data_IF_370518501163
#
_entry.id   IF_370518501163
#
_cell.length_a   1.000
_cell.length_b   1.000
_cell.length_c   1.000
_cell.angle_alpha   90.00
_cell.angle_beta   90.00
_cell.angle_gamma   90.00
#
_symmetry.space_group_name_H-M   'P 1'
#
loop_
_entity.id
_entity.type
_entity.pdbx_description
1 polymer ?
#
# COMPACT_ATOMS: atom_id res chain seq x y z
N UNK A 1 1.02 1.90 19.24
CA UNK A 1 0.73 2.88 17.86
C UNK A 1 -0.61 2.22 17.82
N UNK A 2 -1.52 3.22 17.36
CA UNK A 2 -3.17 3.22 17.26
C UNK A 2 -3.33 2.59 15.83
N UNK A 3 -3.70 1.19 16.04
CA UNK A 3 -5.01 0.60 14.75
C UNK A 3 -6.40 1.25 15.08
N UNK A 4 -7.07 0.98 14.59
CA UNK A 4 -8.84 1.26 14.74
C UNK A 4 -9.00 -0.38 15.46
N UNK A 5 -10.10 -0.64 15.08
CA UNK A 5 -10.86 -2.05 15.52
C UNK A 5 -10.63 -3.17 15.20
N UNK A 6 -10.40 -2.80 13.41
CA UNK A 6 -10.25 -3.17 12.25
C UNK A 6 -9.17 -3.38 11.66
N UNK A 7 -8.06 -2.93 12.56
CA UNK A 7 -6.71 -2.68 12.50
C UNK A 7 -6.10 -1.92 10.94
N UNK A 8 -7.30 -0.71 10.75
CA UNK A 8 -6.73 0.21 10.09
C UNK A 8 -5.77 0.88 10.57
N UNK A 9 -4.67 1.14 9.94
CA UNK A 9 -3.73 2.27 10.49
C UNK A 9 -4.43 3.73 9.36
N UNK A 10 -4.30 5.01 10.21
CA UNK A 10 -4.58 6.31 9.57
C UNK A 10 -3.71 6.87 8.28
N UNK A 11 -2.60 6.00 8.20
CA UNK A 11 -1.80 5.96 6.84
C UNK A 11 -3.29 5.40 5.56
N UNK A 12 -3.79 4.11 5.61
CA UNK A 12 -4.65 3.60 5.18
C UNK A 12 -5.84 4.16 4.93
N UNK A 13 -6.50 4.91 5.85
CA UNK A 13 -7.55 5.75 5.69
C UNK A 13 -7.24 6.88 4.72
N UNK A 14 -6.09 7.79 4.67
CA UNK A 14 -5.34 8.50 3.67
C UNK A 14 -5.47 7.85 2.33
N UNK A 15 -4.48 6.94 2.67
CA UNK A 15 -4.70 6.31 0.82
C UNK A 15 -6.06 5.88 0.09
N UNK A 16 -6.52 5.39 0.98
CA UNK A 16 -8.33 5.00 0.66
C UNK A 16 -9.32 6.26 0.72
N UNK A 17 -9.04 7.32 0.74
CA UNK A 17 -9.45 8.47 0.94
C UNK A 17 -8.33 9.28 -0.25
N UNK A 18 -7.50 8.90 -0.88
CA UNK A 18 -6.69 9.33 -1.52
C UNK A 18 -6.18 11.01 -1.36
N UNK A 19 -5.99 10.96 -0.13
CA UNK A 19 -5.18 12.45 1.08
C UNK A 19 -3.89 12.30 0.58
N UNK A 20 -2.61 12.66 -0.90
CA UNK A 20 -1.53 12.61 -1.24
C UNK A 20 -1.01 13.61 -0.40
N UNK A 21 -1.33 14.81 -0.02
CA UNK A 21 -0.51 15.58 1.00
C UNK A 21 -0.09 14.71 2.06
N UNK A 22 -1.68 14.39 2.60
CA UNK A 22 -1.50 13.78 4.24
C UNK A 22 -0.45 12.31 4.03
N UNK A 23 -0.70 11.48 2.99
CA UNK A 23 -0.25 10.28 3.05
C UNK A 23 1.66 10.31 3.05
N UNK A 24 1.85 11.83 2.37
CA UNK A 24 3.20 12.23 1.86
C UNK A 24 4.22 12.95 3.92
N UNK A 25 3.15 13.48 4.41
CA UNK A 25 3.31 14.12 5.76
C UNK A 25 3.72 12.78 6.72
N UNK A 26 2.42 12.04 6.70
CA UNK A 26 2.88 10.61 7.40
C UNK A 26 3.70 9.88 7.30
N UNK A 27 4.23 9.60 6.08
CA UNK A 27 5.32 8.70 5.72
C UNK A 27 6.88 9.24 5.80
N UNK A 28 6.76 10.62 5.62
CA UNK A 28 7.73 11.35 6.03
C UNK A 28 8.29 11.52 7.21
N UNK A 29 7.56 11.14 7.93
CA UNK A 29 7.22 11.22 9.67
C UNK A 29 7.75 10.22 10.45
N UNK A 30 7.09 9.04 9.64
CA UNK A 30 7.28 7.92 10.06
C UNK A 30 7.13 7.25 8.87
N UNK A 31 8.19 6.33 8.38
CA UNK A 31 8.44 5.29 7.18
C UNK A 31 7.87 3.95 7.77
N UNK A 32 7.95 3.55 8.80
CA UNK A 32 7.62 2.54 9.02
C UNK A 32 5.89 1.59 8.80
N UNK A 33 5.16 3.32 8.75
CA UNK A 33 3.24 3.09 8.41
C UNK A 33 3.67 2.56 7.39
N UNK A 34 4.68 2.10 6.21
CA UNK A 34 4.22 1.96 4.86
C UNK A 34 4.37 0.34 4.97
N UNK A 35 4.96 -0.48 6.07
CA UNK A 35 5.30 -1.82 6.76
C UNK A 35 3.86 -2.77 6.96
N UNK A 36 2.76 -1.62 7.43
CA UNK A 36 1.51 -2.01 7.96
C UNK A 36 0.58 -2.55 7.61
N UNK A 37 0.57 -4.16 7.27
CA UNK A 37 -0.87 -4.42 6.77
C UNK A 37 -1.95 -4.11 7.67
N UNK A 38 -3.24 -4.01 6.59
CA UNK A 38 -4.17 -3.87 6.94
C UNK A 38 -5.16 -4.69 7.17
N UNK A 39 -5.84 -5.61 8.40
CA UNK A 39 -6.66 -5.98 8.75
C UNK A 39 -6.62 -7.21 9.61
N UNK A 40 -7.44 -7.41 10.60
CA UNK A 40 -7.44 -8.15 11.34
C UNK A 40 -7.81 -9.45 11.24
N UNK A 41 -9.11 -9.38 9.77
CA UNK A 41 -9.80 -10.00 9.70
C UNK A 41 -9.81 -11.59 8.88
N UNK A 42 -8.26 -11.68 8.25
CA UNK A 42 -7.66 -12.51 7.39
C UNK A 42 -6.24 -12.05 6.83
N UNK A 43 -5.68 -13.20 6.90
CA UNK A 43 -3.90 -13.22 6.38
C UNK A 43 -4.22 -13.07 4.72
N UNK A 44 -5.19 -13.10 4.28
CA UNK A 44 -6.06 -13.01 2.76
C UNK A 44 -6.15 -11.88 2.59
N UNK A 45 -6.83 -10.81 3.04
CA UNK A 45 -7.07 -9.93 3.19
C UNK A 45 -5.86 -8.72 3.75
N UNK A 46 -4.95 -9.15 4.01
CA UNK A 46 -3.73 -8.28 4.69
C UNK A 46 -3.35 -7.59 3.60
N UNK A 47 -3.19 -6.48 3.59
CA UNK A 47 -2.73 -5.55 2.17
C UNK A 47 -2.04 -4.38 2.54
N UNK A 48 -0.80 -4.24 2.20
CA UNK A 48 -0.28 -2.85 2.47
C UNK A 48 -0.94 -1.60 1.50
N UNK A 49 0.02 -0.57 1.95
CA UNK A 49 -0.63 0.90 1.84
C UNK A 49 -0.61 0.90 0.70
N UNK A 50 0.69 0.35 -0.61
CA UNK A 50 1.27 -0.11 -1.79
C UNK A 50 0.06 -0.59 -2.40
N UNK A 51 -0.40 -1.36 -2.09
CA UNK A 51 -1.20 -2.22 -2.55
C UNK A 51 -2.86 -1.36 -2.67
N UNK A 52 -3.18 -1.10 -1.96
CA UNK A 52 -4.65 0.04 -1.75
C UNK A 52 -4.38 0.54 -3.02
N UNK A 53 -3.47 1.68 -2.77
CA UNK A 53 -3.37 2.82 -3.89
C UNK A 53 -3.21 1.94 -5.41
N UNK A 54 -2.12 0.75 -5.61
CA UNK A 54 -2.66 -0.05 -6.38
C UNK A 54 -3.81 -0.48 -7.04
N UNK A 55 -4.56 -0.79 -5.87
CA UNK A 55 -6.09 -1.50 -6.61
C UNK A 55 -6.94 -0.05 -7.06
N UNK A 56 -6.11 1.31 -6.37
CA UNK A 56 -7.35 2.33 -6.88
C UNK A 56 -6.75 3.04 -8.18
N UNK A 57 -5.47 2.16 -8.38
CA UNK A 57 -5.10 3.15 -10.02
C UNK A 57 -4.20 4.47 -9.62
N UNK A 58 -4.33 4.77 -8.26
CA UNK A 58 -3.52 6.23 -8.23
C UNK A 58 -2.06 6.09 -8.00
N UNK A 59 -1.41 6.15 -9.53
CA UNK A 59 -0.38 6.38 -9.93
C UNK A 59 0.86 7.00 -8.90
N UNK A 60 0.24 8.35 -8.67
CA UNK A 60 1.45 8.88 -8.10
C UNK A 60 1.07 8.31 -6.72
N UNK A 61 0.63 8.10 -5.95
CA UNK A 61 0.04 7.43 -4.69
C UNK A 61 1.27 6.52 -4.60
N UNK A 62 0.73 5.22 -5.75
CA UNK A 62 2.03 3.66 -5.88
C UNK A 62 3.49 4.49 -5.74
N UNK A 63 3.59 4.76 -6.47
CA UNK A 63 5.01 5.50 -6.84
C UNK A 63 5.62 6.40 -5.35
N UNK A 64 5.04 7.24 -4.49
CA UNK A 64 4.98 7.48 -3.41
C UNK A 64 5.52 5.86 -2.36
N UNK A 65 4.32 5.66 -2.47
CA UNK A 65 4.47 4.32 -1.35
C UNK A 65 5.07 3.42 -1.55
N UNK A 66 5.64 3.04 -2.86
CA UNK A 66 6.42 1.96 -3.16
C UNK A 66 7.60 2.26 -3.08
N UNK A 67 8.15 3.41 -2.32
CA UNK A 67 9.46 3.79 -2.81
C UNK A 67 9.72 3.76 -1.07
N UNK A 68 8.65 3.95 -0.22
CA UNK A 68 9.21 3.99 1.56
C UNK A 68 8.55 2.54 1.91
N UNK A 69 7.94 1.50 0.79
CA UNK A 69 7.85 0.20 1.11
C UNK A 69 8.97 -0.43 1.63
N UNK A 70 8.95 -1.48 2.37
CA UNK A 70 10.34 -2.02 2.47
C UNK A 70 10.45 -3.00 1.72
N UNK A 71 11.31 -3.31 0.91
CA UNK A 71 11.60 -4.57 -0.21
C UNK A 71 11.43 -6.25 0.06
N UNK A 72 11.92 -6.23 1.29
CA UNK A 72 11.47 -7.31 1.80
C UNK A 72 10.20 -7.88 2.30
N UNK A 73 9.54 -6.84 2.08
CA UNK A 73 7.58 -7.10 1.92
C UNK A 73 7.43 -7.71 0.85
N UNK A 74 7.51 -6.77 -0.16
CA UNK A 74 7.06 -7.10 -1.53
C UNK A 74 7.75 -8.41 -2.09
N UNK A 75 8.93 -8.44 -1.70
CA UNK A 75 10.00 -9.89 -2.15
C UNK A 75 10.02 -10.86 -1.13
N UNK A 76 8.90 -10.92 -0.09
CA UNK A 76 8.80 -12.16 0.56
C UNK A 76 9.76 -13.43 0.26
N UNK A 77 9.70 -14.34 1.43
CA UNK A 77 9.73 -15.81 0.97
C UNK A 77 8.91 -16.73 0.39
N UNK A 78 7.72 -15.50 0.84
CA UNK A 78 6.43 -17.13 0.41
C UNK A 78 5.73 -15.98 -1.32
N UNK A 79 6.49 -16.07 -1.60
CA UNK A 79 6.71 -15.65 -3.41
C UNK A 79 6.25 -14.50 -3.67
N UNK A 80 6.75 -13.43 -3.07
CA UNK A 80 6.67 -11.87 -3.15
C UNK A 80 5.14 -12.00 -3.23
N UNK A 81 4.20 -11.97 -3.00
CA UNK A 81 2.33 -11.90 -3.68
C UNK A 81 2.42 -10.62 -3.42
N UNK A 82 2.71 -9.36 -2.27
CA UNK A 82 2.43 -8.37 -2.01
C UNK A 82 3.14 -7.47 -3.47
N UNK A 83 4.30 -7.89 -3.78
CA UNK A 83 5.01 -7.09 -4.99
C UNK A 83 4.27 -7.46 -5.94
N UNK A 84 3.57 -9.20 -6.71
CA UNK A 84 3.24 -9.87 -7.32
C UNK A 84 1.32 -8.63 -7.44
N UNK A 85 0.83 -8.54 -6.06
CA UNK A 85 -0.15 -8.07 -6.06
C UNK A 85 -0.20 -6.82 -6.63
N UNK A 86 1.01 -5.77 -6.26
CA UNK A 86 1.26 -4.23 -7.01
C UNK A 86 1.27 -4.21 -8.39
N UNK A 87 2.19 -5.07 -9.07
CA UNK A 87 2.45 -5.30 -10.42
C UNK A 87 0.68 -5.62 -11.22
N UNK A 88 0.14 -6.55 -10.59
CA UNK A 88 -1.04 -6.81 -11.25
C UNK A 88 -1.93 -5.96 -11.25
N UNK A 89 -1.96 -5.04 -10.05
CA UNK A 89 -3.12 -4.04 -9.95
C UNK A 89 -2.92 -3.00 -10.71
N UNK A 90 -1.69 -2.74 -10.70
CA UNK A 90 -1.01 -1.36 -11.91
C UNK A 90 -1.00 -1.77 -13.69
N UNK A 91 -1.43 -2.87 -14.07
CA UNK A 91 -1.39 -3.40 -15.34
C UNK A 91 -3.02 -3.64 -15.34
N UNK A 92 -3.80 -4.01 -14.22
CA UNK A 92 -5.43 -3.99 -14.87
C UNK A 92 -5.70 -2.73 -14.37
N UNK A 93 -4.68 -1.25 -14.20
CA UNK A 93 -5.74 0.04 -14.54
C UNK A 93 -4.88 0.25 -15.22
N UNK A 94 -4.31 -0.13 -16.36
CA UNK A 94 -3.10 0.38 -17.13
C UNK A 94 -2.61 1.59 -17.13
N UNK A 95 -1.49 1.84 -15.75
CA UNK A 95 -0.72 2.59 -15.02
C UNK A 95 0.72 2.53 -15.84
N UNK A 96 0.71 1.83 -17.11
CA UNK A 96 2.07 1.46 -17.84
C UNK A 96 1.43 2.22 -19.28
N UNK A 97 0.83 2.54 -19.89
CA UNK A 97 0.01 3.23 -20.59
C UNK A 97 -0.82 2.10 -21.36
N UNK A 98 -1.76 2.32 -22.59
CA UNK A 98 -2.06 1.09 -23.02
C UNK A 98 -1.32 0.52 -23.91
N UNK A 99 -1.21 -1.04 -23.75
CA UNK A 99 -0.71 -2.12 -24.19
C UNK A 99 -1.54 -2.80 -25.62
#
# INVERSE_FOLDING_TARGET
MKEDEDGCTALRIAVAGGHRRMVQEMVYRNKNLAAIFSGKISQREAALPVEEASRKGDSELVKLLYIVTPLRLLFDENGGKHGAGVLKFCIQRGMFGKF
#
